data_IF_779229787340
#
_entry.id   IF_779229787340
#
_cell.length_a   1.000
_cell.length_b   1.000
_cell.length_c   1.000
_cell.angle_alpha   90.00
_cell.angle_beta   90.00
_cell.angle_gamma   90.00
#
_symmetry.space_group_name_H-M   'P 1'
#
loop_
_entity.id
_entity.type
_entity.pdbx_description
1 polymer ?
#
# COMPACT_ATOMS: atom_id res chain seq x y z
N UNK A 1 18.37 43.02 -18.10
CA UNK A 1 17.50 42.43 -18.86
C UNK A 1 17.56 40.97 -18.59
N UNK A 2 18.13 40.50 -17.34
CA UNK A 2 18.46 38.76 -17.85
C UNK A 2 17.91 38.81 -15.23
N UNK A 3 18.06 38.95 -14.55
CA UNK A 3 17.83 38.67 -13.29
C UNK A 3 15.95 38.68 -13.33
N UNK A 4 15.21 39.24 -13.83
CA UNK A 4 14.19 38.17 -14.14
C UNK A 4 13.44 37.55 -14.49
N UNK A 5 14.29 37.04 -15.33
CA UNK A 5 14.18 35.72 -16.06
C UNK A 5 14.71 34.34 -15.44
N UNK A 6 15.71 34.65 -14.26
CA UNK A 6 16.39 33.76 -13.60
C UNK A 6 15.21 33.59 -12.25
N UNK A 7 14.84 34.88 -11.78
CA UNK A 7 13.86 35.05 -10.33
C UNK A 7 12.46 33.63 -10.70
N UNK A 8 12.35 34.11 -12.10
CA UNK A 8 11.08 33.39 -12.46
C UNK A 8 11.05 31.59 -12.76
N UNK A 9 12.30 31.47 -13.12
CA UNK A 9 13.14 29.94 -13.41
C UNK A 9 12.97 29.44 -12.16
N UNK A 10 13.87 30.01 -10.97
CA UNK A 10 13.60 29.78 -9.42
C UNK A 10 12.33 29.24 -8.86
N UNK A 11 11.41 30.40 -8.87
CA UNK A 11 10.38 30.35 -8.37
C UNK A 11 9.37 28.87 -8.90
N UNK A 12 9.43 28.77 -10.10
CA UNK A 12 8.94 27.64 -10.94
C UNK A 12 9.30 26.40 -10.06
N UNK A 13 10.93 26.19 -10.30
CA UNK A 13 11.42 25.36 -9.36
C UNK A 13 10.84 24.81 -7.90
N UNK A 14 10.83 25.98 -7.54
CA UNK A 14 10.30 25.68 -5.99
C UNK A 14 9.08 25.04 -5.95
N UNK A 15 8.04 25.70 -6.82
CA UNK A 15 6.67 25.67 -6.86
C UNK A 15 6.65 23.50 -7.52
N UNK A 16 7.94 23.02 -7.79
CA UNK A 16 7.67 21.26 -8.18
C UNK A 16 7.67 20.71 -6.87
N UNK A 17 8.36 21.40 -5.88
CA UNK A 17 8.74 20.75 -4.22
C UNK A 17 7.16 20.77 -3.54
N UNK A 18 6.00 20.87 -4.44
CA UNK A 18 4.70 20.20 -3.85
C UNK A 18 4.94 18.69 -2.94
N UNK A 19 4.84 18.73 -1.88
CA UNK A 19 5.20 17.66 -0.57
C UNK A 19 3.90 16.97 -1.73
N UNK A 20 4.20 15.67 -2.24
CA UNK A 20 3.44 14.95 -2.88
C UNK A 20 2.89 14.07 -1.37
N UNK A 21 1.60 14.36 -0.76
CA UNK A 21 1.37 13.77 0.49
C UNK A 21 0.40 12.50 -0.34
N UNK A 22 1.33 11.39 0.30
CA UNK A 22 1.18 9.93 -0.10
C UNK A 22 0.90 9.35 1.13
N UNK A 23 -0.40 8.49 1.28
CA UNK A 23 -0.73 7.58 2.42
C UNK A 23 0.25 6.22 1.68
N UNK A 24 0.73 5.43 3.11
CA UNK A 24 1.47 4.27 3.04
C UNK A 24 0.84 3.12 4.15
N UNK A 25 0.87 2.10 2.99
CA UNK A 25 0.21 0.64 3.42
C UNK A 25 1.57 -0.06 3.90
N UNK A 26 1.69 -0.57 5.23
CA UNK A 26 2.77 -1.35 5.49
C UNK A 26 2.21 -2.88 5.93
N UNK A 27 2.83 -4.00 5.55
CA UNK A 27 2.30 -5.17 5.52
C UNK A 27 3.33 -6.22 6.32
N UNK A 28 3.15 -6.48 7.86
CA UNK A 28 3.97 -7.66 8.04
C UNK A 28 3.71 -9.02 7.17
N UNK A 29 4.51 -9.78 7.05
CA UNK A 29 4.32 -10.91 6.41
C UNK A 29 4.97 -12.34 7.58
N UNK A 30 3.54 -13.03 7.61
CA UNK A 30 4.28 -14.39 8.78
C UNK A 30 3.10 -15.53 8.46
N UNK A 31 3.24 -15.95 6.95
CA UNK A 31 2.76 -17.01 6.65
C UNK A 31 3.74 -18.05 6.90
N UNK A 32 2.78 -19.46 6.63
CA UNK A 32 3.48 -20.73 7.07
C UNK A 32 3.90 -21.20 5.42
N UNK A 33 4.51 -20.83 4.99
CA UNK A 33 5.41 -21.09 3.31
C UNK A 33 3.93 -20.75 2.07
N UNK A 34 3.58 -19.82 2.00
CA UNK A 34 2.54 -19.57 1.07
C UNK A 34 2.75 -18.34 0.56
N UNK A 35 2.50 -18.16 -0.79
CA UNK A 35 2.19 -16.90 -1.12
C UNK A 35 1.04 -16.37 -1.02
N UNK A 36 1.14 -15.14 -1.21
CA UNK A 36 -0.46 -14.09 -1.33
C UNK A 36 -0.01 -12.74 -2.00
N UNK A 37 -1.07 -11.99 -2.14
CA UNK A 37 -1.18 -11.16 -2.80
C UNK A 37 -2.22 -9.65 -1.83
N UNK A 38 -1.61 -8.51 -1.81
CA UNK A 38 -2.28 -7.58 -1.19
C UNK A 38 -1.79 -6.17 -1.81
N UNK A 39 -3.05 -5.67 -2.05
CA UNK A 39 -3.49 -4.80 -2.88
C UNK A 39 -4.05 -3.48 -2.47
N UNK A 40 -4.20 -2.38 -2.78
CA UNK A 40 -4.90 -1.13 -2.78
C UNK A 40 -5.56 -0.42 -3.72
N UNK A 41 -7.19 -0.52 -3.70
CA UNK A 41 -8.41 0.39 -4.32
C UNK A 41 -9.02 1.54 -3.95
N UNK A 42 -9.19 2.35 -4.23
CA UNK A 42 -9.75 3.67 -4.80
C UNK A 42 -11.69 3.44 -3.52
N UNK A 43 -11.87 4.33 -3.61
CA UNK A 43 -13.09 3.97 -2.88
C UNK A 43 -14.25 3.66 -4.48
N UNK A 44 -13.81 4.04 -5.47
CA UNK A 44 -14.42 3.19 -6.42
C UNK A 44 -13.98 1.87 -7.04
N UNK A 45 -13.42 1.44 -6.34
CA UNK A 45 -12.95 -0.10 -6.55
C UNK A 45 -11.79 -0.58 -7.97
N UNK A 46 -10.91 0.88 -7.79
CA UNK A 46 -9.90 1.12 -8.83
C UNK A 46 -8.55 0.98 -8.78
N UNK A 47 -7.78 0.17 -9.07
CA UNK A 47 -6.71 -0.52 -8.59
C UNK A 47 -5.74 0.75 -8.31
N UNK A 48 -4.84 0.92 -7.05
CA UNK A 48 -4.00 2.48 -6.90
C UNK A 48 -3.06 1.46 -6.40
N UNK A 49 -2.33 0.86 -6.03
CA UNK A 49 -1.28 0.34 -5.51
C UNK A 49 -1.10 -0.99 -5.06
N UNK A 50 0.00 -1.50 -4.86
CA UNK A 50 0.68 -2.73 -4.41
C UNK A 50 0.71 -4.41 -5.19
N UNK A 51 0.39 -5.53 -5.30
CA UNK A 51 0.84 -6.84 -6.10
C UNK A 51 0.18 -6.50 -7.19
N UNK A 52 1.16 -6.95 -8.05
CA UNK A 52 0.26 -7.02 -9.57
C UNK A 52 0.11 -8.91 -9.37
N UNK A 53 0.92 -9.37 -8.60
CA UNK A 53 0.90 -11.03 -8.81
C UNK A 53 0.51 -11.48 -7.25
N UNK A 54 1.05 -12.73 -6.93
CA UNK A 54 1.38 -13.43 -6.16
C UNK A 54 2.90 -13.23 -5.95
N UNK A 55 3.21 -13.20 -4.52
CA UNK A 55 4.62 -13.17 -4.12
C UNK A 55 4.69 -13.41 -2.74
N UNK A 56 5.73 -14.20 -2.58
CA UNK A 56 6.36 -15.02 -1.15
C UNK A 56 5.80 -14.18 0.15
N UNK A 57 4.91 -14.70 0.91
CA UNK A 57 4.57 -14.08 1.78
C UNK A 57 4.90 -14.83 3.53
N UNK A 58 5.96 -15.48 3.11
CA UNK A 58 6.21 -16.33 4.56
C UNK A 58 7.10 -15.20 4.99
N UNK A 59 7.75 -15.33 6.43
CA UNK A 59 8.39 -14.40 7.43
C UNK A 59 9.73 -14.34 7.10
N UNK A 60 9.90 -12.61 6.31
CA UNK A 60 10.97 -11.84 6.64
C UNK A 60 10.72 -10.85 5.31
N UNK A 61 9.56 -11.15 4.60
CA UNK A 61 9.55 -10.20 3.52
C UNK A 61 8.32 -9.11 3.78
N UNK A 62 8.35 -8.21 4.44
CA UNK A 62 7.25 -7.00 4.23
C UNK A 62 7.14 -5.94 3.28
N UNK A 63 5.64 -5.75 3.05
CA UNK A 63 5.92 -4.81 1.70
C UNK A 63 5.27 -3.61 2.66
N UNK A 64 5.80 -2.65 1.99
CA UNK A 64 5.17 -1.06 1.88
C UNK A 64 4.67 -0.57 0.45
N UNK A 65 3.40 -0.02 0.40
CA UNK A 65 3.02 0.48 -0.91
C UNK A 65 2.70 2.02 -0.33
N UNK A 66 3.31 3.36 -1.49
CA UNK A 66 3.15 4.44 -1.12
C UNK A 66 1.96 5.21 -2.69
N UNK A 67 1.26 5.79 -2.01
CA UNK A 67 0.18 6.33 -3.27
C UNK A 67 -0.10 7.46 -2.98
N UNK A 68 -0.97 8.02 -3.74
CA UNK A 68 -1.62 9.61 -3.61
C UNK A 68 -2.51 9.52 -2.57
N UNK A 69 -2.79 10.68 -1.59
CA UNK A 69 -3.94 10.66 -0.76
C UNK A 69 -5.21 10.89 -0.97
N UNK A 70 -6.17 9.48 -0.64
CA UNK A 70 -7.91 9.36 -1.46
C UNK A 70 -8.03 8.26 -0.01
N UNK A 71 -9.38 8.07 -0.16
CA UNK A 71 -9.79 7.36 0.85
C UNK A 71 -9.24 5.31 -0.05
N UNK A 72 -9.30 5.02 0.63
CA UNK A 72 -8.70 3.40 -0.12
C UNK A 72 -9.30 2.47 1.25
N UNK A 73 -8.75 1.60 0.42
CA UNK A 73 -9.23 0.22 0.97
C UNK A 73 -8.17 -0.60 0.59
N UNK A 74 -7.87 -1.83 1.58
CA UNK A 74 -6.69 -2.80 1.66
C UNK A 74 -7.38 -3.96 1.61
N UNK A 75 -6.62 -4.83 0.33
CA UNK A 75 -7.06 -6.53 0.05
C UNK A 75 -5.58 -7.37 -0.22
N UNK A 76 -6.07 -8.23 0.47
CA UNK A 76 -5.33 -9.61 0.80
C UNK A 76 -6.07 -10.94 0.23
N UNK A 77 -5.36 -11.93 -0.39
CA UNK A 77 -5.63 -13.14 -0.70
C UNK A 77 -4.64 -13.95 -0.90
N UNK A 78 -4.56 -15.64 -0.17
CA UNK A 78 -3.56 -16.00 -0.41
C UNK A 78 -3.98 -17.12 -1.18
N UNK A 79 -2.72 -17.55 -1.77
CA UNK A 79 -2.54 -18.58 -2.87
C UNK A 79 -3.22 -19.71 -1.92
N UNK A 80 -4.13 -21.07 -3.24
CA UNK A 80 -4.41 -22.19 -2.33
C UNK A 80 -5.12 -21.83 -1.42
N UNK A 81 -5.81 -20.94 -0.41
CA UNK A 81 -6.50 -20.38 0.47
C UNK A 81 -8.17 -20.34 -0.03
N UNK A 82 -8.96 -21.78 0.38
CA UNK A 82 -10.26 -21.73 0.27
C UNK A 82 -11.05 -20.23 0.67
N UNK A 83 -10.24 -19.43 1.99
CA UNK A 83 -10.88 -18.77 1.96
C UNK A 83 -11.09 -17.73 1.40
N UNK A 84 -12.12 -16.86 1.35
CA UNK A 84 -12.03 -15.63 1.23
C UNK A 84 -11.15 -14.69 0.92
N UNK A 85 -11.47 -13.69 0.38
CA UNK A 85 -10.33 -12.62 0.13
C UNK A 85 -10.53 -11.56 1.17
N UNK A 86 -9.81 -10.76 1.85
CA UNK A 86 -10.15 -9.79 3.17
C UNK A 86 -9.80 -8.67 2.72
N UNK A 87 -10.70 -7.81 3.00
CA UNK A 87 -10.75 -6.41 2.78
C UNK A 87 -11.13 -5.64 4.18
N UNK A 88 -10.31 -4.37 4.19
CA UNK A 88 -9.96 -3.74 5.17
C UNK A 88 -9.84 -1.76 4.53
N UNK A 89 -10.98 -1.40 5.51
CA UNK A 89 -11.02 0.17 5.61
C UNK A 89 -12.59 0.37 5.19
N UNK A 90 -12.94 1.29 4.93
CA UNK A 90 -11.87 2.36 4.09
C UNK A 90 -11.08 2.74 5.38
N UNK A 91 -10.26 4.03 4.60
CA UNK A 91 -9.37 4.25 5.93
C UNK A 91 -8.90 5.67 4.84
N UNK A 92 -8.10 6.85 5.61
CA UNK A 92 -7.76 7.98 5.11
C UNK A 92 -6.27 8.47 6.03
N UNK A 93 -5.33 8.02 5.81
CA UNK A 93 -4.43 7.54 6.57
C UNK A 93 -3.40 6.65 6.29
N UNK A 94 -2.16 6.87 7.05
CA UNK A 94 -1.18 5.37 6.99
C UNK A 94 -1.91 4.57 7.67
N UNK A 95 -1.45 3.09 6.75
CA UNK A 95 -1.89 1.72 8.00
C UNK A 95 -0.70 0.79 7.89
N UNK A 96 -1.01 -0.02 8.92
CA UNK A 96 0.15 -1.26 9.29
C UNK A 96 -1.11 -2.44 9.37
N UNK A 97 -0.20 -3.49 8.61
CA UNK A 97 -1.46 -4.93 8.83
C UNK A 97 -0.32 -5.93 8.87
N UNK A 98 -0.91 -7.19 9.67
CA UNK A 98 -0.29 -8.03 9.61
C UNK A 98 -0.94 -9.12 8.83
N UNK A 99 -0.52 -10.21 8.06
CA UNK A 99 -0.66 -11.33 7.12
C UNK A 99 -0.17 -12.37 8.16
N UNK A 100 -0.74 -13.37 8.90
CA UNK A 100 -0.26 -14.56 9.38
C UNK A 100 -1.11 -15.81 9.84
N UNK A 101 -0.77 -16.90 9.78
CA UNK A 101 -1.51 -18.43 9.92
C UNK A 101 -0.83 -19.25 8.86
N UNK A 102 -1.85 -20.30 8.59
CA UNK A 102 -1.45 -21.11 7.48
C UNK A 102 -2.24 -21.30 6.21
N UNK A 103 -2.31 -21.95 5.70
CA UNK A 103 -2.98 -21.33 4.10
C UNK A 103 -4.68 -21.23 4.46
N UNK A 104 -4.91 -22.38 4.94
CA UNK A 104 -6.37 -22.49 4.92
C UNK A 104 -6.67 -21.66 6.45
N UNK A 105 -6.30 -21.30 6.76
CA UNK A 105 -7.00 -20.44 8.25
C UNK A 105 -6.09 -19.18 8.75
N UNK A 106 -5.87 -18.41 7.99
CA UNK A 106 -5.17 -17.17 7.20
C UNK A 106 -5.96 -16.07 8.31
N UNK A 107 -5.28 -15.30 9.30
CA UNK A 107 -5.66 -13.74 9.35
C UNK A 107 -4.88 -12.62 8.73
N UNK A 108 -5.59 -11.31 8.46
CA UNK A 108 -5.28 -9.96 8.25
C UNK A 108 -5.54 -9.10 9.09
N UNK A 109 -4.53 -8.67 9.95
CA UNK A 109 -5.18 -8.01 10.98
C UNK A 109 -4.03 -6.68 10.62
N UNK A 110 -5.29 -5.52 11.12
CA UNK A 110 -4.61 -3.90 11.07
C UNK A 110 -4.10 -3.90 12.55
N UNK A 111 -2.83 -3.27 12.68
CA UNK A 111 -2.26 -2.89 13.64
C UNK A 111 -1.71 -1.88 13.53
N UNK A 112 -1.08 -1.24 14.81
CA UNK A 112 -0.44 -0.23 15.18
C UNK A 112 1.00 -0.03 14.30
N UNK A 113 1.48 0.78 13.26
CA UNK A 113 2.29 1.54 12.87
C UNK A 113 3.03 2.06 14.15
#
# INVERSE_FOLDING_TARGET
MKLQSFLLTVLFMCFYIMDIKAFSTFTFMDLTICSCRVWIEDSNGNYLAGDQGLHDCSEGEDTKFSFPDQTYTVHAKVEASFEKQKVRGPFNGDTCFRIHGTVDDWKFTQRPC
#
